data_IF_341514495663
#
_entry.id   IF_341514495663
#
_cell.length_a   1.000
_cell.length_b   1.000
_cell.length_c   1.000
_cell.angle_alpha   90.00
_cell.angle_beta   90.00
_cell.angle_gamma   90.00
#
_symmetry.space_group_name_H-M   'P 1'
#
loop_
_entity.id
_entity.type
_entity.pdbx_description
1 polymer ?
#
# COMPACT_ATOMS: atom_id res chain seq x y z
N UNK A 1 -4.91 -40.26 -58.10
CA UNK A 1 -4.55 -38.48 -58.17
C UNK A 1 -5.28 -38.04 -56.81
N UNK A 2 -4.55 -38.41 -55.73
CA UNK A 2 -5.41 -37.51 -54.52
C UNK A 2 -4.79 -36.98 -53.57
N UNK A 3 -4.67 -35.21 -53.74
CA UNK A 3 -3.80 -34.34 -53.10
C UNK A 3 -4.78 -34.16 -51.97
N UNK A 4 -3.89 -34.51 -50.67
CA UNK A 4 -4.16 -34.67 -49.42
C UNK A 4 -3.01 -32.92 -48.86
N UNK A 5 -4.01 -31.99 -48.78
CA UNK A 5 -3.51 -30.82 -48.48
C UNK A 5 -3.70 -29.49 -47.59
N UNK A 6 -3.01 -29.80 -46.55
CA UNK A 6 -3.48 -28.29 -45.38
C UNK A 6 -4.44 -28.42 -44.22
N UNK A 7 -4.33 -29.11 -43.28
CA UNK A 7 -4.56 -28.49 -41.60
C UNK A 7 -3.43 -27.92 -41.50
N UNK A 8 -3.40 -26.65 -41.29
CA UNK A 8 -2.76 -25.72 -40.65
C UNK A 8 -2.61 -25.62 -38.77
N UNK A 9 -1.24 -26.03 -38.65
CA UNK A 9 -1.75 -26.32 -36.74
C UNK A 9 -1.15 -24.33 -36.63
N UNK A 10 -1.63 -24.17 -35.81
CA UNK A 10 -0.86 -22.52 -34.67
C UNK A 10 0.28 -22.95 -33.97
N UNK A 11 1.15 -22.16 -34.13
CA UNK A 11 1.89 -21.76 -33.11
C UNK A 11 1.83 -22.82 -31.75
N UNK A 12 3.19 -23.56 -31.39
CA UNK A 12 3.82 -23.97 -30.13
C UNK A 12 3.46 -22.56 -29.17
N UNK A 13 2.54 -22.58 -28.47
CA UNK A 13 2.84 -21.88 -27.33
C UNK A 13 4.63 -22.37 -26.20
N UNK A 14 5.53 -21.51 -26.58
CA UNK A 14 6.49 -21.51 -25.64
C UNK A 14 6.70 -21.85 -24.12
N UNK A 15 6.62 -23.28 -24.04
CA UNK A 15 7.57 -23.67 -22.79
C UNK A 15 7.54 -23.24 -21.38
N UNK A 16 6.65 -24.11 -20.44
CA UNK A 16 6.38 -23.94 -19.36
C UNK A 16 7.62 -23.99 -18.54
N UNK A 17 8.75 -23.07 -18.39
CA UNK A 17 9.48 -23.03 -17.44
C UNK A 17 9.44 -22.53 -16.03
N UNK A 18 9.69 -23.75 -15.55
CA UNK A 18 10.81 -24.08 -13.63
C UNK A 18 10.12 -22.73 -12.55
N UNK A 19 8.94 -23.08 -12.22
CA UNK A 19 8.76 -22.75 -10.97
C UNK A 19 10.09 -22.45 -9.95
N UNK A 20 10.49 -21.46 -9.16
CA UNK A 20 12.08 -21.06 -8.25
C UNK A 20 10.98 -21.72 -6.80
N UNK A 21 11.56 -23.05 -6.67
CA UNK A 21 11.36 -23.50 -5.17
C UNK A 21 12.86 -22.71 -5.07
N UNK A 22 13.16 -21.17 -4.38
CA UNK A 22 14.26 -20.63 -3.72
C UNK A 22 14.51 -21.79 -2.73
N UNK A 23 15.68 -22.41 -3.29
CA UNK A 23 17.11 -23.17 -1.84
C UNK A 23 18.05 -22.97 -1.97
N UNK A 24 18.27 -22.33 -3.43
CA UNK A 24 20.21 -22.23 -3.58
C UNK A 24 20.30 -20.67 -4.04
N UNK A 25 21.39 -20.16 -3.50
CA UNK A 25 21.87 -19.05 -4.85
C UNK A 25 21.55 -18.90 -5.91
N UNK A 26 21.57 -19.82 -6.86
CA UNK A 26 22.16 -20.23 -8.13
C UNK A 26 20.67 -20.06 -9.10
N UNK A 27 19.44 -20.63 -8.16
CA UNK A 27 18.31 -20.31 -8.94
C UNK A 27 17.42 -18.96 -8.81
N UNK A 28 18.34 -17.87 -8.04
CA UNK A 28 17.50 -16.52 -8.01
C UNK A 28 18.39 -15.52 -9.95
N UNK A 29 16.99 -15.28 -10.50
CA UNK A 29 17.86 -14.27 -12.05
C UNK A 29 18.24 -13.26 -11.55
N UNK A 30 19.33 -12.59 -12.13
CA UNK A 30 20.48 -11.80 -11.85
C UNK A 30 19.31 -10.54 -11.72
N UNK A 31 18.35 -10.26 -12.66
CA UNK A 31 17.83 -9.22 -12.77
C UNK A 31 16.57 -8.84 -11.08
N UNK A 32 16.55 -10.04 -10.20
CA UNK A 32 15.79 -9.73 -8.90
C UNK A 32 16.63 -9.58 -8.31
N UNK A 33 18.00 -9.92 -7.98
CA UNK A 33 18.92 -9.42 -7.19
C UNK A 33 19.32 -8.19 -7.47
N UNK A 34 19.47 -7.41 -8.91
CA UNK A 34 19.26 -5.76 -9.39
C UNK A 34 18.09 -4.93 -8.94
N UNK A 35 17.11 -5.78 -8.81
CA UNK A 35 16.12 -4.43 -8.29
C UNK A 35 15.86 -4.51 -6.71
N UNK A 36 16.63 -5.71 -6.32
CA UNK A 36 16.56 -5.05 -4.57
C UNK A 36 17.80 -4.19 -4.48
N UNK A 37 18.48 -4.25 -5.17
CA UNK A 37 19.95 -3.15 -5.45
C UNK A 37 20.07 -1.68 -5.74
N UNK A 38 18.80 -1.62 -6.67
CA UNK A 38 18.57 -0.23 -6.90
C UNK A 38 17.30 0.18 -6.48
N UNK A 39 16.53 -0.40 -5.76
CA UNK A 39 15.94 0.10 -4.67
C UNK A 39 16.35 0.15 -3.38
N UNK A 40 17.65 0.12 -3.05
CA UNK A 40 18.40 0.37 -1.75
C UNK A 40 18.00 1.91 -1.24
N UNK A 41 18.04 1.40 0.33
CA UNK A 41 17.77 2.81 0.62
C UNK A 41 18.22 2.68 2.29
N UNK A 42 19.75 2.75 2.82
CA UNK A 42 20.61 2.49 3.75
C UNK A 42 21.08 3.70 4.72
N UNK A 43 21.90 4.17 5.64
CA UNK A 43 22.27 4.79 6.26
C UNK A 43 23.91 4.55 5.76
N UNK A 44 24.07 5.49 5.11
CA UNK A 44 25.78 5.57 4.66
C UNK A 44 27.07 5.76 5.66
N UNK A 45 27.00 6.13 7.06
CA UNK A 45 27.66 5.91 7.80
C UNK A 45 28.24 4.68 8.11
N UNK A 46 29.43 4.64 7.44
CA UNK A 46 31.01 4.13 7.92
C UNK A 46 31.37 3.11 8.19
N UNK A 47 29.77 2.48 8.51
CA UNK A 47 29.77 0.85 9.63
C UNK A 47 29.19 0.51 9.35
N UNK A 48 27.59 0.39 8.48
CA UNK A 48 26.89 -0.01 7.62
C UNK A 48 27.17 -1.70 6.82
N UNK A 49 26.24 -2.44 6.81
CA UNK A 49 26.49 -3.38 5.94
C UNK A 49 26.32 -2.66 4.70
N UNK A 50 27.17 -3.49 3.34
CA UNK A 50 27.20 -2.65 2.10
C UNK A 50 25.84 -3.89 1.42
N UNK A 51 25.17 -3.10 0.60
CA UNK A 51 24.02 -3.67 -0.02
C UNK A 51 24.16 -5.21 -0.18
N UNK A 52 24.98 -5.51 -1.02
CA UNK A 52 25.42 -6.61 -1.48
C UNK A 52 25.10 -8.15 -0.30
N UNK A 53 26.00 -7.23 0.76
CA UNK A 53 26.09 -8.40 1.93
C UNK A 53 24.40 -8.72 2.39
N UNK A 54 23.28 -8.05 2.48
CA UNK A 54 22.37 -8.45 2.98
C UNK A 54 21.33 -8.84 1.68
N UNK A 55 21.76 -8.99 1.11
CA UNK A 55 20.94 -10.02 -0.42
C UNK A 55 21.42 -11.11 -0.58
N UNK A 56 21.26 -12.18 0.68
CA UNK A 56 21.43 -13.27 0.75
C UNK A 56 20.52 -14.40 0.05
N UNK A 57 20.92 -15.51 -0.35
CA UNK A 57 19.90 -16.66 -0.95
C UNK A 57 19.03 -16.60 0.21
N UNK A 58 18.82 -16.80 1.20
CA UNK A 58 17.97 -17.15 2.37
C UNK A 58 17.12 -16.48 2.79
N UNK A 59 17.81 -15.17 2.72
CA UNK A 59 16.60 -13.67 1.91
C UNK A 59 15.46 -13.55 1.25
N UNK A 60 16.23 -13.52 0.19
CA UNK A 60 15.08 -13.78 -1.09
C UNK A 60 14.37 -14.94 -0.79
N UNK A 61 14.97 -16.07 -1.04
CA UNK A 61 14.05 -17.55 -0.76
C UNK A 61 13.15 -17.36 0.37
N UNK A 62 13.56 -17.08 1.36
CA UNK A 62 12.16 -16.35 2.70
C UNK A 62 11.11 -15.70 2.08
N UNK A 63 11.73 -14.49 0.97
CA UNK A 63 10.73 -13.36 0.72
C UNK A 63 9.72 -13.64 -0.39
N UNK A 64 10.27 -15.07 -1.36
CA UNK A 64 9.43 -15.60 -2.23
C UNK A 64 8.92 -16.48 -1.45
N UNK A 65 8.76 -17.12 -0.46
CA UNK A 65 7.87 -18.02 0.60
C UNK A 65 6.66 -17.50 0.49
N UNK A 66 7.54 -16.43 1.17
CA UNK A 66 5.85 -15.40 1.92
C UNK A 66 5.16 -14.89 0.74
N UNK A 67 6.04 -14.73 -0.25
CA UNK A 67 5.13 -14.02 -1.57
C UNK A 67 4.35 -15.06 -2.19
N UNK A 68 4.58 -16.50 -2.18
CA UNK A 68 3.93 -17.64 -3.19
C UNK A 68 2.43 -17.34 -2.70
N UNK A 69 1.17 -17.15 -1.73
CA UNK A 69 0.39 -17.41 -1.90
C UNK A 69 0.25 -16.27 -1.23
N UNK A 70 -0.96 -14.97 -2.12
CA UNK A 70 -1.79 -13.89 -1.77
C UNK A 70 -3.02 -13.54 -2.35
N UNK A 71 -3.99 -13.64 -1.71
CA UNK A 71 -4.90 -13.26 -2.59
C UNK A 71 -5.33 -12.20 -2.22
N UNK A 72 -5.78 -11.40 -3.56
CA UNK A 72 -5.97 -10.29 -3.92
C UNK A 72 -6.64 -9.51 -2.82
N UNK A 73 -5.96 -7.81 -2.63
CA UNK A 73 -6.04 -6.90 -1.67
C UNK A 73 -5.90 -7.64 -0.25
N UNK A 74 -5.02 -8.67 -0.12
CA UNK A 74 -4.32 -9.18 1.10
C UNK A 74 -2.85 -8.38 1.01
N UNK A 75 -2.35 -8.84 2.05
CA UNK A 75 -0.74 -8.05 2.11
C UNK A 75 -0.12 -9.17 3.31
N UNK A 76 1.43 -9.80 2.39
CA UNK A 76 1.87 -10.85 3.59
C UNK A 76 3.18 -10.09 4.49
N UNK A 77 3.32 -10.34 5.13
CA UNK A 77 4.07 -9.77 6.28
C UNK A 77 5.00 -11.14 6.97
N UNK A 78 6.14 -10.97 7.09
CA UNK A 78 6.87 -11.94 8.15
C UNK A 78 8.28 -10.61 9.19
N UNK A 79 7.94 -11.15 10.41
CA UNK A 79 9.22 -10.89 11.26
C UNK A 79 9.95 -11.74 11.35
N UNK A 80 11.79 -11.76 10.95
CA UNK A 80 12.22 -12.61 11.57
C UNK A 80 13.55 -11.96 12.71
N UNK A 81 13.76 -12.53 13.59
CA UNK A 81 14.46 -11.99 14.62
C UNK A 81 15.79 -12.44 14.94
N UNK A 82 16.38 -11.83 15.95
CA UNK A 82 18.11 -12.12 15.59
C UNK A 82 18.54 -13.64 15.59
N UNK A 83 17.76 -14.44 16.14
CA UNK A 83 18.29 -15.15 16.65
C UNK A 83 17.29 -16.67 15.91
N UNK A 84 17.22 -16.08 14.75
CA UNK A 84 16.33 -16.86 13.58
C UNK A 84 17.17 -17.63 12.83
N UNK A 85 16.73 -18.77 12.62
CA UNK A 85 17.23 -20.18 12.08
C UNK A 85 18.01 -20.15 10.13
N UNK A 86 17.38 -19.00 10.01
CA UNK A 86 17.41 -18.26 8.83
C UNK A 86 18.62 -17.07 8.65
N UNK A 87 18.97 -16.58 9.52
CA UNK A 87 20.28 -15.95 9.77
C UNK A 87 20.60 -14.70 9.18
N UNK A 88 19.50 -14.06 8.09
CA UNK A 88 19.18 -12.94 8.23
C UNK A 88 18.73 -11.76 9.31
N UNK A 89 18.43 -12.21 9.98
CA UNK A 89 17.63 -11.17 11.03
C UNK A 89 18.47 -10.51 12.24
N UNK A 90 17.66 -9.41 12.62
CA UNK A 90 16.48 -9.00 12.47
C UNK A 90 16.03 -8.08 11.18
N UNK A 91 14.50 -8.86 11.13
CA UNK A 91 14.49 -8.04 9.67
C UNK A 91 13.26 -7.99 9.94
N UNK A 92 12.16 -7.76 8.60
CA UNK A 92 10.55 -7.30 8.32
C UNK A 92 11.18 -7.87 6.51
N UNK A 93 9.81 -8.33 6.25
CA UNK A 93 9.44 -8.49 4.69
C UNK A 93 8.41 -8.84 4.97
N UNK A 94 7.64 -7.86 3.63
CA UNK A 94 6.42 -7.50 3.23
C UNK A 94 6.08 -8.01 1.76
N UNK A 95 5.25 -8.57 1.32
CA UNK A 95 4.55 -8.58 0.37
C UNK A 95 3.34 -8.00 0.02
N UNK A 96 3.52 -7.21 -0.68
CA UNK A 96 1.79 -6.17 -0.62
C UNK A 96 1.74 -5.57 -2.13
N UNK A 97 0.37 -5.14 -2.67
CA UNK A 97 0.01 -4.21 -4.04
C UNK A 97 1.11 -2.91 -3.26
N UNK A 98 1.39 -2.36 -4.65
CA UNK A 98 1.97 -1.18 -4.04
C UNK A 98 1.36 -0.60 -4.76
N UNK A 99 1.45 1.50 -3.51
CA UNK A 99 0.69 2.20 -3.47
C UNK A 99 1.39 3.49 -3.31
N UNK A 100 0.89 4.48 -3.14
CA UNK A 100 1.06 6.01 -2.73
C UNK A 100 1.65 5.99 -1.35
N UNK A 101 1.09 5.35 -0.60
CA UNK A 101 0.79 5.52 1.04
C UNK A 101 1.71 4.71 1.68
N UNK A 102 1.81 2.86 1.07
CA UNK A 102 2.14 2.22 1.26
C UNK A 102 4.05 2.30 2.14
N UNK A 103 4.71 2.60 1.95
CA UNK A 103 5.90 2.88 2.02
C UNK A 103 5.77 3.85 3.44
N UNK A 104 5.20 4.89 3.54
CA UNK A 104 5.24 6.18 4.98
C UNK A 104 4.43 5.23 5.47
N UNK A 105 3.60 4.68 5.75
CA UNK A 105 2.35 4.04 6.41
C UNK A 105 3.23 3.08 7.15
N UNK A 106 4.26 2.18 6.72
CA UNK A 106 5.53 1.36 6.91
C UNK A 106 5.86 1.96 8.21
N UNK A 107 6.76 2.81 7.61
CA UNK A 107 7.91 3.76 7.96
C UNK A 107 7.46 4.23 9.36
N UNK A 108 6.10 5.10 9.47
CA UNK A 108 5.36 5.95 10.17
C UNK A 108 4.91 4.42 11.61
N UNK A 109 4.78 3.50 11.12
CA UNK A 109 4.52 2.22 12.19
C UNK A 109 5.98 1.88 12.78
N UNK A 110 6.95 1.47 12.47
CA UNK A 110 8.21 1.55 12.70
C UNK A 110 8.50 3.03 13.63
N UNK A 111 8.55 3.85 13.42
CA UNK A 111 8.54 5.20 14.10
C UNK A 111 8.29 5.39 15.13
N UNK A 112 6.85 4.38 15.16
CA UNK A 112 6.04 4.79 16.65
C UNK A 112 6.14 3.87 17.30
N UNK A 113 6.58 2.59 16.89
CA UNK A 113 6.72 1.85 18.01
C UNK A 113 8.44 1.80 18.38
N UNK A 114 9.08 2.19 18.41
CA UNK A 114 10.96 2.93 18.03
C UNK A 114 11.48 1.85 17.77
N UNK A 115 11.04 1.29 16.61
CA UNK A 115 11.84 0.19 15.48
C UNK A 115 12.59 0.63 14.57
N UNK A 116 14.14 0.44 15.14
CA UNK A 116 15.12 1.58 14.18
C UNK A 116 15.26 0.39 13.35
N UNK A 117 15.74 0.52 12.06
CA UNK A 117 16.10 -0.02 10.60
C UNK A 117 17.53 0.66 10.11
N UNK A 118 17.99 0.31 9.52
CA UNK A 118 19.69 0.36 8.93
C UNK A 118 19.48 0.36 7.28
N UNK A 119 18.64 -0.16 6.47
CA UNK A 119 18.37 -0.40 5.83
C UNK A 119 17.02 -0.78 5.20
N UNK A 120 16.72 0.13 3.85
CA UNK A 120 15.18 -0.84 3.41
C UNK A 120 15.68 -1.05 2.21
N UNK A 121 14.62 -2.07 1.32
CA UNK A 121 14.98 -2.44 -0.01
C UNK A 121 13.53 -2.36 -0.59
N UNK A 122 13.49 -2.29 -1.84
CA UNK A 122 11.75 -1.93 -2.05
C UNK A 122 11.51 -2.25 -3.48
N UNK A 123 12.13 -3.19 -4.28
CA UNK A 123 11.20 -3.78 -5.64
C UNK A 123 10.30 -3.56 -6.04
N UNK A 124 9.83 -2.94 -7.35
CA UNK A 124 8.50 -2.95 -7.30
C UNK A 124 8.16 -4.00 -8.42
N UNK A 125 7.51 -5.17 -8.59
CA UNK A 125 7.57 -5.82 -9.54
C UNK A 125 6.18 -6.36 -10.77
N UNK A 126 5.75 -6.50 -11.64
CA UNK A 126 4.70 -6.81 -11.90
C UNK A 126 4.46 -8.73 -12.10
N UNK A 127 3.56 -8.61 -11.18
CA UNK A 127 3.23 -9.93 -11.06
C UNK A 127 1.87 -10.50 -11.25
N UNK A 128 1.87 -11.92 -12.18
CA UNK A 128 0.48 -12.34 -12.40
C UNK A 128 0.42 -13.63 -10.96
N UNK A 129 -0.56 -13.52 -10.85
CA UNK A 129 -1.42 -14.15 -9.62
C UNK A 129 -2.67 -15.41 -10.18
N UNK A 130 -2.60 -16.09 -9.55
CA UNK A 130 -4.00 -17.28 -9.82
C UNK A 130 -5.00 -16.24 -9.08
N UNK A 131 -6.51 -16.86 -9.74
CA UNK A 131 -7.50 -16.33 -8.48
C UNK A 131 -7.53 -16.88 -7.35
N UNK A 132 -6.71 -17.78 -6.82
CA UNK A 132 -6.56 -18.46 -5.71
C UNK A 132 -5.49 -17.93 -4.79
N UNK A 133 -4.83 -16.75 -5.32
CA UNK A 133 -3.44 -16.13 -5.23
C UNK A 133 -2.47 -16.77 -5.21
N UNK A 134 -1.97 -17.63 -6.39
CA UNK A 134 -1.13 -18.50 -6.08
C UNK A 134 -0.47 -17.33 -7.49
N UNK A 135 1.16 -17.41 -6.98
CA UNK A 135 2.16 -16.52 -7.54
C UNK A 135 1.92 -17.34 -8.86
N UNK A 136 2.08 -17.18 -9.76
CA UNK A 136 2.15 -17.37 -11.12
C UNK A 136 3.51 -17.03 -12.11
N UNK A 137 3.72 -15.69 -11.94
CA UNK A 137 4.74 -15.67 -12.72
C UNK A 137 5.18 -13.52 -11.61
N UNK A 138 6.50 -13.51 -12.20
CA UNK A 138 7.11 -12.58 -11.85
C UNK A 138 7.53 -11.32 -13.04
N UNK A 139 7.69 -10.77 -13.23
CA UNK A 139 8.82 -9.73 -14.65
C UNK A 139 8.83 -8.12 -13.70
N UNK A 140 9.55 -7.97 -14.39
CA UNK A 140 10.46 -6.46 -14.27
C UNK A 140 9.46 -5.82 -15.04
N UNK A 141 9.27 -4.39 -14.00
CA UNK A 141 8.02 -3.91 -14.87
C UNK A 141 8.42 -2.61 -15.91
N UNK A 142 7.89 -2.99 -16.62
CA UNK A 142 7.33 -2.16 -18.08
C UNK A 142 8.03 -0.72 -18.38
N UNK A 143 8.77 -0.25 -18.71
CA UNK A 143 9.41 1.26 -19.23
C UNK A 143 8.33 1.86 -19.73
N UNK A 144 8.27 2.90 -18.83
CA UNK A 144 7.20 3.86 -18.34
C UNK A 144 5.98 3.63 -17.92
N UNK A 145 5.75 2.47 -17.16
CA UNK A 145 4.59 2.11 -16.24
C UNK A 145 4.66 3.08 -14.85
N UNK A 146 3.49 3.23 -14.07
CA UNK A 146 3.28 4.25 -13.44
C UNK A 146 4.17 3.43 -11.74
N UNK A 147 5.09 4.56 -11.14
CA UNK A 147 5.96 4.04 -10.03
C UNK A 147 5.22 3.42 -9.43
N UNK A 148 3.73 3.87 -9.30
CA UNK A 148 2.76 3.26 -7.98
C UNK A 148 2.30 2.35 -8.18
N UNK A 149 2.37 1.40 -9.50
CA UNK A 149 1.66 0.29 -9.86
C UNK A 149 2.75 -0.89 -9.62
N UNK A 150 1.70 -2.33 -9.45
CA UNK A 150 2.14 -3.34 -9.24
C UNK A 150 2.87 -3.86 -8.08
N UNK A 151 3.69 -4.81 -8.05
CA UNK A 151 3.56 -5.83 -6.32
C UNK A 151 4.99 -5.31 -5.61
N UNK A 152 4.56 -4.96 -4.62
CA UNK A 152 5.45 -4.62 -3.57
C UNK A 152 6.04 -5.20 -2.54
N UNK A 153 7.42 -5.27 -2.93
CA UNK A 153 8.80 -6.72 -2.44
C UNK A 153 9.28 -6.06 -1.13
N UNK A 154 8.64 -5.78 -0.40
CA UNK A 154 9.95 -4.62 0.57
C UNK A 154 10.39 -5.75 1.79
N UNK A 155 11.74 -5.43 1.63
CA UNK A 155 13.02 -5.67 3.12
C UNK A 155 13.04 -4.79 3.41
N UNK A 156 13.17 -4.87 4.85
CA UNK A 156 13.94 -3.80 5.78
C UNK A 156 14.31 -4.79 6.95
N UNK A 157 16.17 -4.40 6.86
CA UNK A 157 16.95 -4.61 8.45
C UNK A 157 16.78 -3.81 9.40
N UNK A 158 16.54 -4.71 10.13
CA UNK A 158 16.08 -3.68 11.58
C UNK A 158 17.49 -3.73 12.18
N UNK A 159 17.51 -2.60 13.20
CA UNK A 159 19.03 -2.39 14.00
C UNK A 159 18.97 -3.55 14.86
N UNK A 160 20.08 -4.33 14.87
CA UNK A 160 20.69 -5.28 16.15
C UNK A 160 19.85 -5.26 17.33
N UNK A 161 19.84 -4.01 17.72
CA UNK A 161 19.58 -3.44 19.53
C UNK A 161 17.79 -3.37 19.29
N UNK A 162 17.23 -3.78 18.16
CA UNK A 162 15.84 -3.51 18.27
C UNK A 162 14.99 -4.92 19.51
N UNK A 163 14.09 -4.05 20.13
CA UNK A 163 13.18 -4.45 21.69
C UNK A 163 12.18 -5.71 20.30
N UNK A 164 12.87 -6.63 21.36
CA UNK A 164 11.71 -8.54 20.52
C UNK A 164 9.86 -7.92 21.24
N UNK A 165 9.77 -7.14 22.01
CA UNK A 165 8.44 -7.02 22.32
C UNK A 165 7.89 -5.60 21.27
N UNK A 166 8.84 -4.85 21.18
CA UNK A 166 8.39 -3.79 19.42
C UNK A 166 8.26 -4.77 18.17
N UNK A 167 9.43 -5.93 17.69
CA UNK A 167 9.12 -6.45 17.08
C UNK A 167 7.71 -7.34 17.06
N UNK A 168 7.23 -7.85 18.31
CA UNK A 168 6.15 -8.59 18.30
C UNK A 168 4.51 -7.90 17.95
N UNK A 169 5.03 -6.61 18.39
CA UNK A 169 3.54 -5.25 18.12
C UNK A 169 3.35 -5.14 16.57
N UNK A 170 4.84 -4.55 15.90
CA UNK A 170 4.97 -5.10 14.81
C UNK A 170 4.41 -5.60 14.06
N UNK A 171 4.91 -7.33 14.08
CA UNK A 171 3.93 -8.07 13.99
C UNK A 171 2.44 -8.09 14.18
N UNK A 172 1.76 -8.06 14.91
CA UNK A 172 0.47 -7.53 15.38
C UNK A 172 -0.10 -6.40 14.54
N UNK A 173 0.55 -5.25 14.80
CA UNK A 173 -0.17 -3.93 13.92
C UNK A 173 0.10 -4.26 12.00
N UNK A 174 1.34 -4.52 12.15
CA UNK A 174 1.58 -4.11 10.54
C UNK A 174 0.88 -4.92 9.48
N UNK A 175 -0.34 -5.97 9.37
CA UNK A 175 -1.26 -6.45 8.51
C UNK A 175 -2.54 -5.24 8.67
N UNK A 176 -2.78 -5.21 9.33
CA UNK A 176 -3.97 -4.24 9.65
C UNK A 176 -3.57 -2.62 9.07
N UNK A 177 -2.40 -2.00 9.40
CA UNK A 177 -2.37 -0.98 8.63
C UNK A 177 -1.96 -0.93 7.25
N UNK A 178 -1.43 -2.47 6.71
CA UNK A 178 -1.41 -2.58 5.31
C UNK A 178 -2.44 -2.81 4.65
N UNK A 179 -3.50 -3.10 5.11
CA UNK A 179 -5.36 -3.65 5.13
C UNK A 179 -6.48 -2.04 4.79
N UNK A 180 -5.50 -1.07 5.37
CA UNK A 180 -5.52 0.39 5.86
C UNK A 180 -5.71 0.71 4.65
N UNK A 181 -4.32 0.82 3.98
CA UNK A 181 -3.50 1.35 2.91
C UNK A 181 -4.22 0.86 1.95
N UNK A 182 -4.88 -0.49 1.88
CA UNK A 182 -5.33 -1.13 0.69
C UNK A 182 -6.91 -0.60 0.04
N UNK A 183 -7.17 -0.96 1.53
CA UNK A 183 -9.15 0.04 1.47
C UNK A 183 -8.59 1.55 0.68
N UNK A 184 -7.69 2.03 1.13
CA UNK A 184 -8.00 3.72 0.76
C UNK A 184 -7.40 3.41 -0.89
N UNK A 185 -6.46 3.26 -1.12
CA UNK A 185 -5.67 3.26 -2.21
C UNK A 185 -7.33 2.88 -3.48
N UNK A 186 -8.04 1.62 -2.80
CA UNK A 186 -8.96 0.86 -3.99
C UNK A 186 -10.52 1.76 -3.76
N UNK A 187 -10.67 2.55 -2.37
CA UNK A 187 -11.81 3.77 -2.69
C UNK A 187 -11.02 4.83 -2.99
N UNK A 188 -10.07 5.61 -3.62
CA UNK A 188 -9.99 6.70 -3.38
C UNK A 188 -10.48 7.17 -4.83
N UNK A 189 -10.67 6.89 -5.75
CA UNK A 189 -11.70 6.99 -6.51
C UNK A 189 -12.95 7.72 -6.39
N UNK A 190 -13.65 6.50 -5.66
CA UNK A 190 -15.05 6.44 -4.68
C UNK A 190 -15.33 7.29 -4.08
N UNK A 191 -13.92 7.66 -2.98
CA UNK A 191 -14.29 9.02 -2.54
C UNK A 191 -14.39 10.52 -2.45
N UNK A 192 -13.55 10.19 -4.04
CA UNK A 192 -13.28 11.99 -4.34
C UNK A 192 -14.32 11.87 -5.20
N UNK A 193 -15.11 10.74 -5.65
CA UNK A 193 -16.29 11.18 -6.60
C UNK A 193 -17.48 11.56 -5.57
N UNK A 194 -17.64 10.83 -4.25
CA UNK A 194 -18.95 11.43 -3.44
C UNK A 194 -18.54 12.76 -3.00
N UNK A 195 -17.24 13.35 -2.55
CA UNK A 195 -17.38 14.79 -2.06
C UNK A 195 -17.43 15.42 -3.27
N UNK A 196 -16.94 15.30 -4.57
CA UNK A 196 -17.38 16.23 -6.03
C UNK A 196 -18.93 16.23 -5.75
N UNK A 197 -19.65 15.37 -5.47
CA UNK A 197 -21.52 15.05 -5.68
C UNK A 197 -21.88 15.94 -4.58
N UNK A 198 -21.17 15.72 -3.30
CA UNK A 198 -20.99 16.56 -2.32
C UNK A 198 -21.47 18.24 -2.42
N UNK A 199 -20.45 18.43 -3.00
CA UNK A 199 -19.91 20.06 -3.32
C UNK A 199 -20.89 20.39 -4.43
N UNK A 200 -21.42 19.06 -5.70
CA UNK A 200 -22.30 20.29 -6.39
C UNK A 200 -23.90 20.28 -5.84
N UNK A 201 -24.21 19.04 -4.30
CA UNK A 201 -25.72 19.17 -4.02
C UNK A 201 -25.61 20.32 -3.10
N UNK A 202 -24.55 20.79 -1.99
CA UNK A 202 -24.44 21.87 -1.80
C UNK A 202 -24.55 23.30 -2.18
N UNK A 203 -24.29 23.27 -3.33
CA UNK A 203 -23.75 24.45 -4.13
C UNK A 203 -25.32 24.48 -4.82
N UNK A 204 -26.15 23.81 -5.31
CA UNK A 204 -26.93 23.84 -6.16
C UNK A 204 -28.39 23.99 -5.10
N UNK A 205 -28.00 22.95 -4.04
CA UNK A 205 -28.74 23.02 -3.27
C UNK A 205 -30.57 22.84 -3.50
N UNK A 206 -30.69 21.90 -4.50
CA UNK A 206 -32.24 21.48 -5.46
C UNK A 206 -33.19 20.92 -4.43
N UNK A 207 -32.90 20.79 -3.22
CA UNK A 207 -34.11 20.23 -2.21
C UNK A 207 -34.07 21.67 -0.72
N UNK A 208 -33.24 22.42 -1.08
CA UNK A 208 -33.25 23.89 0.39
C UNK A 208 -33.23 23.01 1.33
N UNK A 209 -32.23 21.93 1.54
CA UNK A 209 -31.91 20.53 2.36
C UNK A 209 -30.53 21.61 3.77
N UNK A 210 -29.59 22.61 2.72
CA UNK A 210 -28.55 23.02 3.19
C UNK A 210 -28.49 24.56 3.42
N UNK A 211 -29.17 24.73 4.93
CA UNK A 211 -29.55 26.15 5.03
C UNK A 211 -28.33 26.98 5.68
N UNK A 212 -27.47 27.43 5.45
CA UNK A 212 -26.14 28.07 5.57
C UNK A 212 -25.92 29.12 4.93
N UNK A 213 -25.28 30.58 5.06
CA UNK A 213 -24.53 31.43 4.46
C UNK A 213 -23.92 31.50 3.29
N UNK A 214 -23.19 30.40 3.74
CA UNK A 214 -21.47 29.91 3.23
C UNK A 214 -21.43 29.01 2.68
N UNK A 215 -22.70 28.48 1.90
CA UNK A 215 -22.84 27.30 0.98
C UNK A 215 -21.94 27.17 -0.02
N UNK A 216 -21.32 27.80 -1.22
CA UNK A 216 -20.71 28.43 -2.20
C UNK A 216 -19.02 28.10 -2.03
N UNK A 217 -19.10 28.84 -0.65
CA UNK A 217 -17.48 28.76 -0.13
C UNK A 217 -17.27 26.95 0.57
N UNK A 218 -18.32 26.59 1.34
CA UNK A 218 -18.30 24.82 1.22
C UNK A 218 -17.93 24.48 0.01
N UNK A 219 -18.97 24.67 -0.54
CA UNK A 219 -18.53 23.69 -1.98
C UNK A 219 -17.47 24.03 -2.59
N UNK A 220 -16.96 25.17 -2.48
CA UNK A 220 -15.49 25.12 -2.90
C UNK A 220 -14.51 24.70 -2.08
N UNK A 221 -14.50 24.85 -0.96
CA UNK A 221 -13.55 23.87 -0.20
C UNK A 221 -13.82 22.30 -0.21
N UNK A 222 -14.92 21.49 -0.68
CA UNK A 222 -15.27 20.29 -0.60
C UNK A 222 -14.55 19.75 -2.15
N UNK A 223 -14.40 20.72 -3.31
CA UNK A 223 -13.47 20.88 -4.74
C UNK A 223 -12.62 20.90 -4.36
N UNK A 224 -11.81 21.53 -3.47
CA UNK A 224 -10.85 21.80 -3.45
C UNK A 224 -9.99 20.40 -2.18
N UNK A 225 -10.51 20.04 -1.56
CA UNK A 225 -10.19 18.65 -1.22
C UNK A 225 -9.93 17.81 -1.73
N UNK A 226 -10.81 17.75 -2.70
CA UNK A 226 -10.96 16.26 -3.66
C UNK A 226 -10.37 16.40 -5.11
N UNK A 227 -9.27 17.62 -4.94
CA UNK A 227 -8.57 18.05 -6.25
C UNK A 227 -7.06 17.62 -5.76
N UNK A 228 -6.71 16.91 -4.85
CA UNK A 228 -5.55 16.49 -4.45
C UNK A 228 -4.67 17.04 -3.57
N UNK A 229 -5.80 18.21 -2.70
CA UNK A 229 -5.36 19.31 -1.79
C UNK A 229 -4.91 18.12 -0.83
N UNK A 230 -5.68 17.35 -0.22
CA UNK A 230 -5.94 16.33 1.07
C UNK A 230 -6.04 15.08 0.67
N UNK A 231 -5.58 14.49 1.48
CA UNK A 231 -5.69 12.74 1.53
C UNK A 231 -6.61 12.30 2.46
N UNK A 232 -7.52 11.39 1.32
CA UNK A 232 -8.70 10.93 1.96
C UNK A 232 -8.18 9.59 2.71
N UNK A 233 -8.36 9.83 3.80
CA UNK A 233 -8.19 8.12 4.32
C UNK A 233 -9.67 7.02 4.75
N UNK A 234 -10.75 7.94 4.39
CA UNK A 234 -12.22 7.59 4.66
C UNK A 234 -13.45 8.65 4.63
N UNK A 235 -14.55 8.14 4.15
CA UNK A 235 -16.25 8.42 4.12
C UNK A 235 -17.24 7.41 4.62
N UNK A 236 -17.73 8.12 5.46
CA UNK A 236 -18.89 7.46 5.93
C UNK A 236 -20.39 8.36 6.17
N UNK A 237 -21.34 7.93 5.27
CA UNK A 237 -22.60 8.87 5.70
C UNK A 237 -23.27 8.09 6.72
N UNK A 238 -23.81 9.16 7.85
CA UNK A 238 -24.39 8.95 8.64
C UNK A 238 -25.67 10.02 8.69
N UNK A 239 -26.69 9.43 9.29
CA UNK A 239 -27.24 10.20 9.93
C UNK A 239 -27.50 10.89 11.84
N UNK A 240 -28.32 11.99 11.38
CA UNK A 240 -27.96 12.93 12.84
C UNK A 240 -29.41 12.61 13.82
N UNK A 241 -29.07 11.62 14.68
CA UNK A 241 -30.23 11.44 15.58
C UNK A 241 -30.01 12.17 17.02
N UNK A 242 -30.95 13.16 17.79
CA UNK A 242 -30.16 13.79 19.04
C UNK A 242 -29.29 14.05 19.61
N UNK A 243 -28.25 14.98 18.08
CA UNK A 243 -27.49 14.96 18.32
C UNK A 243 -26.25 13.94 18.33
N UNK A 244 -26.45 12.91 18.24
CA UNK A 244 -25.50 11.83 17.89
C UNK A 244 -25.66 11.66 16.66
N UNK A 245 -24.43 11.29 15.49
CA UNK A 245 -23.89 10.96 14.64
C UNK A 245 -24.15 9.91 14.07
N UNK A 246 -24.94 8.81 13.87
CA UNK A 246 -25.55 7.32 14.06
C UNK A 246 -24.92 6.76 12.68
N UNK A 247 -23.48 6.18 12.29
CA UNK A 247 -23.87 5.33 10.98
C UNK A 247 -25.21 5.04 10.33
N UNK A 248 -25.69 5.39 9.27
CA UNK A 248 -26.64 4.86 8.12
C UNK A 248 -26.89 3.34 7.74
N UNK A 249 -26.33 2.41 8.04
CA UNK A 249 -26.09 1.77 7.61
C UNK A 249 -25.58 1.37 6.20
N UNK A 250 -25.25 2.02 5.15
CA UNK A 250 -24.12 1.97 4.23
C UNK A 250 -23.03 1.35 4.80
N UNK A 251 -22.22 0.98 3.74
CA UNK A 251 -20.69 0.10 3.99
C UNK A 251 -20.14 2.00 3.78
N UNK A 252 -19.03 2.03 4.95
CA UNK A 252 -18.35 3.31 4.59
C UNK A 252 -17.13 3.16 3.20
N UNK A 253 -16.81 4.07 3.22
CA UNK A 253 -15.18 3.56 2.35
C UNK A 253 -13.91 4.02 3.14
N UNK A 254 -12.83 3.59 2.70
CA UNK A 254 -11.79 3.58 3.04
C UNK A 254 -11.42 2.71 4.34
N UNK A 255 -10.93 3.70 4.97
CA UNK A 255 -10.73 3.02 6.60
C UNK A 255 -11.64 2.62 7.74
N UNK A 256 -12.58 3.54 7.29
CA UNK A 256 -14.30 3.49 7.91
C UNK A 256 -15.10 2.08 7.03
N UNK A 257 -15.20 1.46 6.35
CA UNK A 257 -15.26 0.50 5.85
C UNK A 257 -16.09 -0.50 7.15
N UNK A 258 -14.83 -0.94 7.76
CA UNK A 258 -14.95 -1.68 8.48
C UNK A 258 -15.32 -0.73 10.28
N UNK A 259 -15.78 0.38 10.26
CA UNK A 259 -16.32 1.54 11.43
C UNK A 259 -17.30 1.72 11.40
N UNK A 260 -18.40 1.12 12.34
CA UNK A 260 -19.86 1.48 13.30
C UNK A 260 -19.22 2.33 14.56
N UNK A 261 -19.93 3.00 14.80
CA UNK A 261 -19.98 4.07 15.95
C UNK A 261 -20.79 5.00 16.13
N UNK A 262 -21.21 5.45 17.25
CA UNK A 262 -21.94 6.23 17.62
C UNK A 262 -21.01 7.61 18.17
N UNK A 263 -21.12 8.92 17.30
CA UNK A 263 -20.30 9.99 18.09
C UNK A 263 -21.34 10.93 18.22
N UNK A 264 -20.74 11.84 18.99
CA UNK A 264 -21.45 13.56 19.40
C UNK A 264 -21.39 13.82 17.96
N UNK A 265 -22.34 14.73 17.58
CA UNK A 265 -22.07 15.47 16.58
C UNK A 265 -21.61 17.19 16.90
N UNK A 266 -20.69 17.23 16.00
CA UNK A 266 -19.32 18.16 16.13
C UNK A 266 -19.78 19.53 15.21
N UNK A 267 -20.99 19.73 14.75
CA UNK A 267 -21.84 21.28 14.44
C UNK A 267 -23.25 21.08 14.81
N UNK A 268 -23.76 22.51 14.99
CA UNK A 268 -25.17 22.72 14.85
C UNK A 268 -26.06 23.10 13.60
N UNK A 269 -27.01 23.18 13.73
CA UNK A 269 -27.69 23.15 13.04
C UNK A 269 -27.13 24.39 11.60
N UNK A 270 -26.96 25.33 11.80
CA UNK A 270 -26.29 26.26 10.87
C UNK A 270 -24.80 26.09 10.41
N UNK A 271 -24.35 25.04 10.46
CA UNK A 271 -23.07 24.99 9.91
C UNK A 271 -23.01 23.45 9.20
N UNK A 272 -22.15 23.44 8.48
CA UNK A 272 -22.47 22.63 7.04
C UNK A 272 -21.01 22.03 7.15
N UNK A 273 -20.00 22.49 7.36
CA UNK A 273 -18.36 21.93 7.62
C UNK A 273 -18.08 22.21 9.08
N UNK A 274 -17.70 21.20 9.28
CA UNK A 274 -16.19 21.34 10.78
C UNK A 274 -15.12 20.35 10.51
N UNK A 275 -14.27 21.17 10.06
CA UNK A 275 -12.44 20.31 10.70
C UNK A 275 -12.46 19.84 11.73
N UNK A 276 -12.18 18.71 12.24
CA UNK A 276 -11.75 18.84 13.71
C UNK A 276 -10.81 17.60 13.86
N UNK A 277 -10.03 17.90 14.57
CA UNK A 277 -8.67 17.16 14.60
C UNK A 277 -8.86 15.72 15.04
N UNK A 278 -9.00 14.67 14.18
CA UNK A 278 -8.74 13.24 15.11
C UNK A 278 -7.78 12.65 16.35
N UNK A 279 -9.10 12.29 17.12
CA UNK A 279 -8.51 11.61 18.70
C UNK A 279 -7.49 10.72 19.03
N UNK A 280 -7.94 9.90 17.13
CA UNK A 280 -7.53 8.49 17.31
C UNK A 280 -5.88 8.71 16.32
N UNK A 281 -5.05 8.51 16.59
CA UNK A 281 -3.47 8.30 15.58
C UNK A 281 -4.03 7.62 14.56
N UNK A 282 -3.97 7.87 13.15
CA UNK A 282 -3.78 7.38 12.25
C UNK A 282 -2.22 6.70 12.04
N UNK A 283 -2.51 5.28 11.42
CA UNK A 283 -0.96 4.82 10.72
C UNK A 283 -1.04 5.13 9.49
N UNK A 284 -1.92 6.15 8.44
CA UNK A 284 -1.34 6.12 7.24
C UNK A 284 -0.89 7.72 7.03
N UNK A 285 0.40 7.37 6.31
CA UNK A 285 0.78 8.81 6.07
C UNK A 285 0.95 9.13 4.68
N UNK A 286 1.00 10.03 4.06
CA UNK A 286 1.27 10.30 2.80
C UNK A 286 2.76 11.41 2.75
N UNK A 287 3.84 10.62 2.51
CA UNK A 287 5.08 11.60 2.19
C UNK A 287 5.28 12.28 0.82
N UNK A 288 4.90 13.26 0.51
CA UNK A 288 5.67 13.78 -0.87
C UNK A 288 7.45 13.74 -1.14
N UNK A 289 7.70 12.47 -1.35
CA UNK A 289 9.25 12.20 -1.55
C UNK A 289 9.16 12.92 -2.76
N UNK A 290 10.36 14.25 -2.71
CA UNK A 290 10.48 14.86 -4.25
C UNK A 290 11.72 14.24 -5.05
N UNK A 291 11.49 13.20 -5.55
CA UNK A 291 12.40 12.00 -6.42
C UNK A 291 12.98 13.33 -7.48
N UNK A 292 14.59 13.36 -7.31
CA UNK A 292 14.75 14.25 -8.44
C UNK A 292 14.44 13.96 -9.55
N UNK A 293 13.87 14.42 -10.19
CA UNK A 293 13.77 14.64 -11.98
C UNK A 293 15.04 14.85 -12.41
N UNK A 294 15.70 14.23 -12.83
CA UNK A 294 16.88 14.38 -14.24
C UNK A 294 16.11 14.99 -15.45
N UNK A 295 15.78 16.05 -15.71
CA UNK A 295 15.43 16.53 -16.56
C UNK A 295 16.54 16.49 -17.73
N UNK A 296 16.26 15.04 -18.50
CA UNK A 296 17.81 14.95 -19.66
C UNK A 296 17.10 15.73 -20.99
N UNK A 297 17.57 16.93 -20.71
CA UNK A 297 17.45 17.88 -21.55
C UNK A 297 17.64 17.29 -23.05
N UNK A 298 17.36 16.85 -24.37
CA UNK A 298 17.90 16.62 -25.66
C UNK A 298 17.42 17.69 -26.33
#
# INVERSE_FOLDING_TARGET
>A
MGAVGMTSDPEVKQDVGAWTTFTQPADVPDWISQAYLESYRGQSDGGSQSPDSLLTPRMLGAHYRLGQHRAAGESCVAVYHADDPEGFGPALQVVAEHGSMLMDSVTVLLHRLGVGYTAIMTPVFDVRRSPAGELLRIEPKAVGTSPYTGEAWIFVQLAPSVDRNALTEVERLLPRVLADVQRVATDAAAMIATLSELAEAVDTDPEGQYAAPDRQEVAALLRWLGNGNFLLLGYQPCRVDEGMVIGDGSSGLGVLRARAGIRPRLTDENKLLVLAQARVGSYLRYGAYPMPSRCAST
#
